data_IF_043805288300
#
_entry.id   IF_043805288300
#
_cell.length_a   1.000
_cell.length_b   1.000
_cell.length_c   1.000
_cell.angle_alpha   90.00
_cell.angle_beta   90.00
_cell.angle_gamma   90.00
#
_symmetry.space_group_name_H-M   'P 1'
#
loop_
_entity.id
_entity.type
_entity.pdbx_description
1 polymer ?
#
# COMPACT_ATOMS: atom_id res chain seq x y z
N UNK A 1 13.66 -1.86 19.55
CA UNK A 1 13.31 -0.92 21.02
C UNK A 1 14.44 0.00 22.12
N UNK A 2 15.67 -0.43 22.67
CA UNK A 2 16.72 -0.26 23.37
C UNK A 2 17.48 0.87 22.51
N UNK A 3 18.04 0.82 21.02
CA UNK A 3 18.80 2.05 20.52
C UNK A 3 17.58 3.28 20.28
N UNK A 4 16.17 2.98 20.63
CA UNK A 4 15.13 4.26 20.40
C UNK A 4 15.66 4.89 21.52
N UNK A 5 14.82 4.38 22.87
CA UNK A 5 15.03 4.89 23.89
C UNK A 5 16.70 5.78 24.01
N UNK A 6 17.27 4.68 23.66
CA UNK A 6 18.80 5.54 24.28
C UNK A 6 19.39 6.97 23.42
N UNK A 7 18.28 6.95 22.49
CA UNK A 7 18.23 8.27 21.46
C UNK A 7 17.62 9.54 21.59
N UNK A 8 16.46 8.98 22.46
CA UNK A 8 15.44 9.60 23.03
C UNK A 8 16.20 10.52 24.42
N UNK A 9 16.68 9.23 25.09
CA UNK A 9 17.31 9.87 26.64
C UNK A 9 18.70 10.28 26.18
N UNK A 10 19.40 10.60 25.19
CA UNK A 10 20.75 11.01 25.06
C UNK A 10 21.08 10.10 25.96
N UNK A 11 21.10 9.00 25.74
CA UNK A 11 22.27 7.88 26.67
C UNK A 11 22.56 6.38 25.62
N UNK A 12 23.42 5.69 26.89
CA UNK A 12 23.67 4.39 26.30
C UNK A 12 22.66 3.41 25.60
N UNK A 13 22.50 2.42 24.83
CA UNK A 13 21.45 0.97 25.18
C UNK A 13 21.87 0.02 26.44
N UNK A 14 23.17 0.46 26.92
CA UNK A 14 23.18 -0.57 28.30
C UNK A 14 22.71 0.06 29.46
N UNK A 15 22.45 1.38 29.43
CA UNK A 15 22.23 1.78 30.12
C UNK A 15 20.63 1.98 30.14
N UNK A 16 19.85 2.12 28.91
CA UNK A 16 18.82 1.46 28.84
C UNK A 16 18.23 -0.12 28.87
N UNK A 17 18.73 -0.83 28.82
CA UNK A 17 18.73 -2.01 29.01
C UNK A 17 18.83 -2.10 30.45
N UNK A 18 19.77 -1.72 31.55
CA UNK A 18 19.58 -2.11 32.59
C UNK A 18 17.99 -1.16 33.30
N UNK A 19 17.87 -0.10 32.88
CA UNK A 19 16.68 1.26 33.20
C UNK A 19 15.57 0.22 33.03
N UNK A 20 15.73 -0.37 31.77
CA UNK A 20 14.13 -1.11 31.29
C UNK A 20 14.01 -2.94 31.85
N UNK A 21 14.96 -3.05 32.48
CA UNK A 21 15.24 -4.85 33.05
C UNK A 21 14.03 -5.27 33.76
N UNK A 22 13.05 -5.96 33.27
CA UNK A 22 12.09 -6.52 33.99
C UNK A 22 12.45 -8.09 34.25
N UNK A 23 12.00 -8.76 35.12
CA UNK A 23 11.94 -10.19 35.07
C UNK A 23 10.32 -10.43 35.23
N UNK A 24 9.69 -11.49 34.00
CA UNK A 24 8.90 -11.36 33.96
C UNK A 24 8.28 -13.03 33.89
N UNK A 25 7.53 -13.64 34.70
CA UNK A 25 6.79 -14.88 34.78
C UNK A 25 5.87 -15.40 33.19
N UNK A 26 6.79 -16.08 32.48
CA UNK A 26 5.97 -16.76 31.67
C UNK A 26 5.86 -18.24 31.71
N UNK A 27 4.75 -19.29 30.90
CA UNK A 27 4.32 -20.14 31.02
C UNK A 27 5.77 -21.19 31.84
N UNK A 28 6.63 -21.21 30.61
CA UNK A 28 7.64 -21.74 31.02
C UNK A 28 9.33 -21.06 31.67
N UNK A 29 8.47 -20.69 32.54
CA UNK A 29 9.27 -20.11 33.69
C UNK A 29 9.49 -18.82 33.49
N UNK A 30 10.54 -18.04 34.68
CA UNK A 30 10.90 -16.53 34.48
C UNK A 30 11.87 -16.05 33.78
N UNK A 31 11.59 -14.82 33.09
CA UNK A 31 12.60 -14.45 31.82
C UNK A 31 12.88 -12.91 31.96
N UNK A 32 14.05 -12.89 31.47
CA UNK A 32 14.59 -11.09 31.52
C UNK A 32 14.00 -10.68 29.74
N UNK A 33 13.08 -9.36 30.38
CA UNK A 33 12.70 -9.29 29.37
C UNK A 33 12.94 -7.60 29.56
N UNK A 34 12.58 -6.23 28.59
CA UNK A 34 12.89 -5.28 29.14
C UNK A 34 11.48 -4.22 28.80
N UNK A 35 11.03 -4.09 29.68
CA UNK A 35 9.55 -2.64 29.61
C UNK A 35 9.44 -1.29 29.82
N UNK A 36 9.33 -0.72 28.66
CA UNK A 36 9.31 0.90 28.87
C UNK A 36 7.49 0.91 29.10
N UNK A 37 7.58 1.66 30.15
CA UNK A 37 6.44 1.76 30.56
C UNK A 37 5.78 3.17 30.78
N UNK A 38 4.75 3.93 30.69
CA UNK A 38 4.09 5.24 30.51
C UNK A 38 2.72 5.26 31.90
N UNK A 39 2.86 6.06 32.70
CA UNK A 39 1.33 5.88 33.65
C UNK A 39 0.42 6.88 33.33
N UNK A 40 -0.41 6.93 33.18
CA UNK A 40 -1.82 7.36 32.97
C UNK A 40 -2.56 7.27 33.94
N UNK A 41 -3.44 9.10 34.01
CA UNK A 41 -4.37 9.03 34.94
C UNK A 41 -5.50 8.12 34.98
N UNK A 42 -6.27 7.31 36.05
CA UNK A 42 -7.32 6.28 35.96
C UNK A 42 -7.67 5.44 34.46
N UNK A 43 -6.44 5.02 34.10
CA UNK A 43 -5.58 4.46 32.61
C UNK A 43 -4.80 3.22 33.02
N UNK A 44 -5.11 2.10 32.02
CA UNK A 44 -3.95 1.00 32.26
C UNK A 44 -2.68 1.72 32.05
N UNK A 45 -1.63 1.58 32.52
CA UNK A 45 0.25 2.36 32.04
C UNK A 45 -0.09 1.79 30.50
N UNK A 46 0.53 2.36 29.45
CA UNK A 46 1.35 2.33 28.57
C UNK A 46 2.53 1.18 28.27
N UNK A 47 2.89 0.24 28.23
CA UNK A 47 3.30 -0.79 28.19
C UNK A 47 3.70 -1.36 26.81
N UNK A 48 5.39 -1.08 26.58
CA UNK A 48 5.85 -1.46 25.10
C UNK A 48 7.06 -2.35 25.90
N UNK A 49 6.60 -4.07 26.37
CA UNK A 49 7.76 -4.94 26.27
C UNK A 49 8.31 -5.39 25.14
N UNK A 50 9.71 -5.94 25.23
CA UNK A 50 10.68 -6.66 24.39
C UNK A 50 10.78 -7.69 24.87
N UNK A 51 10.91 -9.26 24.67
CA UNK A 51 11.11 -10.57 25.25
C UNK A 51 10.28 -10.88 25.83
N UNK A 52 10.13 -12.23 26.55
CA UNK A 52 9.01 -12.47 26.98
C UNK A 52 8.40 -13.46 26.09
N UNK A 53 8.34 -13.76 24.79
CA UNK A 53 7.85 -14.40 24.54
C UNK A 53 8.80 -15.55 24.16
N UNK A 54 7.94 -16.66 24.30
CA UNK A 54 8.65 -18.04 24.13
C UNK A 54 8.97 -18.55 22.93
N UNK A 55 10.21 -18.42 22.39
CA UNK A 55 10.80 -19.35 21.00
C UNK A 55 10.47 -20.54 20.76
N UNK A 56 10.00 -21.17 21.89
CA UNK A 56 9.59 -22.76 21.67
C UNK A 56 8.96 -23.26 20.89
N UNK A 57 8.67 -23.96 19.84
CA UNK A 57 7.95 -24.66 18.73
C UNK A 57 6.90 -25.26 19.85
N UNK A 58 5.47 -24.59 19.64
CA UNK A 58 4.66 -25.52 20.04
C UNK A 58 3.48 -26.18 19.12
N UNK A 59 3.86 -27.25 19.04
CA UNK A 59 3.91 -28.38 17.91
C UNK A 59 2.19 -28.74 17.77
N UNK A 60 1.18 -28.51 19.26
CA UNK A 60 0.36 -28.27 18.93
C UNK A 60 -0.99 -26.95 18.87
N UNK A 61 0.03 -26.24 18.61
CA UNK A 61 -0.79 -25.12 18.25
C UNK A 61 -1.92 -25.03 17.56
N UNK A 62 -2.68 -24.04 17.77
CA UNK A 62 -4.40 -23.88 16.76
C UNK A 62 -3.82 -22.94 15.80
N UNK A 63 -4.07 -23.51 14.76
CA UNK A 63 -3.90 -22.31 13.83
C UNK A 63 -5.63 -21.59 13.29
N UNK A 64 -5.93 -20.44 13.77
CA UNK A 64 -6.48 -19.75 13.62
C UNK A 64 -6.70 -18.98 12.31
N UNK A 65 -6.96 -19.41 11.39
CA UNK A 65 -6.71 -18.53 10.19
C UNK A 65 -8.18 -17.74 10.25
N UNK A 66 -7.68 -16.46 10.24
CA UNK A 66 -8.35 -15.42 10.30
C UNK A 66 -9.05 -15.45 8.76
N UNK A 67 -10.65 -14.71 8.42
CA UNK A 67 -11.00 -15.28 7.01
C UNK A 67 -10.62 -13.75 7.19
N UNK A 68 -9.84 -13.34 5.87
CA UNK A 68 -9.51 -12.20 5.39
C UNK A 68 -10.89 -11.35 4.93
N UNK A 69 -11.07 -9.96 6.19
CA UNK A 69 -12.25 -8.76 5.61
C UNK A 69 -12.37 -8.57 4.36
N UNK A 70 -13.32 -8.83 3.14
CA UNK A 70 -13.81 -8.72 2.04
C UNK A 70 -13.89 -7.45 2.71
N UNK A 71 -12.83 -6.47 1.89
CA UNK A 71 -13.88 -5.06 1.80
C UNK A 71 -14.15 -4.91 0.33
N UNK A 72 -15.47 -4.97 0.25
CA UNK A 72 -16.40 -4.77 -0.79
C UNK A 72 -15.91 -2.77 -1.16
N UNK A 73 -15.07 -2.94 -2.53
CA UNK A 73 -14.73 -1.68 -3.04
C UNK A 73 -15.78 -1.04 -3.92
N UNK A 74 -16.73 -0.03 -3.59
CA UNK A 74 -18.18 0.52 -3.87
C UNK A 74 -18.14 0.67 -5.23
N UNK A 75 -16.88 0.77 -6.09
CA UNK A 75 -16.54 1.21 -7.81
C UNK A 75 -15.42 0.61 -8.40
N UNK A 76 -15.88 -0.55 -9.03
CA UNK A 76 -15.12 -1.32 -9.55
C UNK A 76 -15.51 -0.25 -11.21
N UNK A 77 -15.15 0.91 -11.07
CA UNK A 77 -14.98 1.49 -12.00
C UNK A 77 -14.61 1.17 -13.62
N UNK A 78 -13.58 0.44 -13.59
CA UNK A 78 -13.26 -0.38 -14.57
C UNK A 78 -14.31 -1.40 -15.46
N UNK A 79 -14.76 -2.09 -14.70
CA UNK A 79 -15.47 -3.23 -14.76
C UNK A 79 -16.42 -2.75 -15.22
N UNK A 80 -17.62 -1.91 -14.92
CA UNK A 80 -18.45 -1.13 -15.26
C UNK A 80 -18.93 -0.02 -16.63
N UNK A 81 -17.38 0.16 -16.77
CA UNK A 81 -17.00 0.68 -18.23
C UNK A 81 -16.77 0.13 -19.39
N UNK A 82 -16.20 -1.59 -18.87
CA UNK A 82 -15.84 -2.57 -20.11
C UNK A 82 -17.20 -3.08 -20.24
N UNK A 83 -18.24 -3.24 -19.46
CA UNK A 83 -19.20 -3.68 -19.25
C UNK A 83 -20.61 -2.71 -20.30
N UNK A 84 -20.05 -1.29 -19.86
CA UNK A 84 -20.77 -0.70 -20.82
C UNK A 84 -20.58 -0.83 -22.70
N UNK A 85 -19.30 -1.75 -22.63
CA UNK A 85 -19.09 -1.92 -24.54
C UNK A 85 -19.40 -0.84 -25.28
N UNK A 86 -18.52 0.45 -25.01
CA UNK A 86 -18.31 1.46 -25.13
C UNK A 86 -17.06 2.11 -25.45
N UNK A 87 -16.73 2.61 -26.72
CA UNK A 87 -15.71 3.53 -26.88
C UNK A 87 -15.70 4.66 -26.37
N UNK A 88 -14.53 5.33 -25.46
CA UNK A 88 -14.51 6.25 -24.95
C UNK A 88 -14.06 7.75 -25.66
N UNK A 89 -13.40 6.75 -26.92
CA UNK A 89 -12.71 8.00 -27.26
C UNK A 89 -13.88 8.37 -28.12
N UNK A 90 -14.42 7.47 -29.58
CA UNK A 90 -15.51 7.51 -30.52
C UNK A 90 -16.97 7.46 -30.48
N UNK A 91 -17.30 6.60 -29.04
CA UNK A 91 -18.81 6.28 -28.70
C UNK A 91 -19.24 5.28 -29.55
N UNK A 92 -18.30 4.73 -30.31
CA UNK A 92 -18.86 3.37 -30.68
C UNK A 92 -19.45 2.03 -29.30
N UNK A 93 -20.22 1.52 -30.18
CA UNK A 93 -20.50 0.20 -29.38
C UNK A 93 -19.75 -1.12 -30.06
N UNK A 94 -19.33 -2.21 -29.40
CA UNK A 94 -18.99 -3.49 -29.71
C UNK A 94 -17.79 -3.17 -29.04
N UNK A 95 -16.69 -4.75 -29.50
CA UNK A 95 -15.48 -5.33 -29.12
C UNK A 95 -14.48 -4.16 -28.69
N UNK A 96 -14.71 -3.88 -27.64
CA UNK A 96 -14.06 -2.89 -26.51
C UNK A 96 -12.86 -3.52 -25.68
N UNK A 97 -11.57 -3.40 -26.13
CA UNK A 97 -10.55 -3.51 -25.38
C UNK A 97 -9.65 -1.89 -24.22
N UNK A 98 -8.86 -2.81 -23.11
CA UNK A 98 -8.58 -1.67 -22.26
C UNK A 98 -7.08 -1.27 -22.54
N UNK A 99 -6.95 -0.24 -22.76
CA UNK A 99 -5.19 0.66 -23.00
C UNK A 99 -5.27 1.42 -21.71
N UNK A 100 -3.91 1.05 -21.65
CA UNK A 100 -3.51 1.36 -19.81
C UNK A 100 -2.41 1.72 -20.20
N UNK A 101 -1.85 3.26 -19.41
CA UNK A 101 -0.26 3.83 -19.63
C UNK A 101 0.01 3.56 -18.23
N UNK A 102 1.81 3.28 -18.02
CA UNK A 102 2.28 3.94 -17.00
C UNK A 102 1.81 5.11 -15.98
N UNK A 103 1.84 6.31 -16.49
CA UNK A 103 1.88 7.40 -15.74
C UNK A 103 0.48 8.63 -16.54
N UNK A 104 -0.10 8.99 -15.77
CA UNK A 104 -0.93 10.20 -16.32
C UNK A 104 0.55 11.57 -16.44
N UNK A 105 1.60 11.60 -15.93
CA UNK A 105 2.44 12.83 -16.53
C UNK A 105 2.82 12.64 -17.26
N UNK A 106 2.87 11.37 -18.18
CA UNK A 106 3.44 10.71 -19.39
C UNK A 106 2.45 11.44 -20.61
N UNK A 107 1.27 11.88 -20.35
CA UNK A 107 0.18 12.64 -21.69
C UNK A 107 0.35 14.12 -21.23
N UNK A 108 1.15 14.42 -20.59
CA UNK A 108 0.86 15.95 -20.12
C UNK A 108 2.15 16.45 -19.83
N UNK A 109 2.77 16.60 -21.38
CA UNK A 109 3.98 17.52 -21.23
C UNK A 109 3.80 18.88 -22.06
N UNK A 110 4.49 19.77 -21.75
CA UNK A 110 4.53 21.30 -21.92
C UNK A 110 4.77 21.41 -23.64
N UNK A 111 3.72 22.00 -24.40
CA UNK A 111 3.97 22.55 -25.41
C UNK A 111 3.29 20.95 -26.73
N UNK A 112 3.01 19.80 -26.06
CA UNK A 112 2.09 19.15 -27.01
C UNK A 112 0.31 19.31 -26.89
N UNK A 113 -0.01 19.04 -28.39
CA UNK A 113 -1.54 19.07 -28.52
C UNK A 113 -1.35 17.66 -28.04
N UNK A 114 -2.67 17.15 -26.95
CA UNK A 114 -3.12 15.81 -26.64
C UNK A 114 -3.98 15.60 -26.95
N UNK A 115 -3.38 14.13 -28.17
CA UNK A 115 -4.36 13.13 -28.90
C UNK A 115 -5.33 12.71 -28.17
N UNK A 116 -6.58 12.56 -28.82
CA UNK A 116 -8.20 12.11 -28.51
C UNK A 116 -8.03 10.98 -27.13
N UNK A 117 -7.26 10.30 -27.46
CA UNK A 117 -7.13 9.55 -26.15
C UNK A 117 -6.83 9.75 -24.61
N UNK A 118 -5.60 11.12 -25.10
CA UNK A 118 -4.88 11.36 -23.94
C UNK A 118 -5.47 12.18 -23.49
N UNK A 119 -6.46 12.97 -23.99
CA UNK A 119 -7.29 14.05 -23.38
C UNK A 119 -8.82 13.47 -22.78
N UNK A 120 -9.18 12.26 -22.53
CA UNK A 120 -10.33 11.32 -22.49
C UNK A 120 -9.43 10.87 -20.90
N UNK A 121 -8.33 10.37 -21.16
CA UNK A 121 -7.57 9.96 -19.96
C UNK A 121 -7.53 10.86 -18.78
N UNK A 122 -6.45 12.45 -19.23
CA UNK A 122 -6.52 13.43 -18.15
C UNK A 122 -7.16 14.04 -17.29
N UNK A 123 -8.56 14.15 -18.26
CA UNK A 123 -10.49 14.43 -17.82
C UNK A 123 -10.56 13.75 -16.75
N UNK A 124 -10.67 12.43 -16.96
CA UNK A 124 -10.61 11.12 -15.90
C UNK A 124 -10.10 10.71 -15.07
N UNK A 125 -8.91 11.23 -14.90
CA UNK A 125 -7.79 11.21 -14.26
C UNK A 125 -7.32 9.57 -13.59
N UNK A 126 -7.45 8.84 -14.91
CA UNK A 126 -7.53 7.96 -15.17
C UNK A 126 -6.19 6.52 -16.02
N UNK A 127 -5.56 6.66 -15.53
CA UNK A 127 -4.19 5.27 -16.17
C UNK A 127 -5.29 4.56 -17.67
N UNK A 128 -6.23 4.63 -17.45
CA UNK A 128 -7.22 3.13 -18.23
C UNK A 128 -8.27 4.28 -19.24
N UNK A 129 -8.23 3.70 -20.32
CA UNK A 129 -9.12 4.24 -21.30
C UNK A 129 -9.58 2.72 -22.03
N UNK A 130 -10.86 2.52 -22.19
CA UNK A 130 -11.64 1.93 -22.70
C UNK A 130 -11.52 2.11 -24.23
N UNK A 131 -11.36 1.27 -25.58
CA UNK A 131 -11.06 1.70 -27.04
C UNK A 131 -11.71 0.52 -27.74
N UNK A 132 -12.74 0.65 -28.72
CA UNK A 132 -12.51 -0.24 -29.88
C UNK A 132 -11.18 -0.81 -30.74
N UNK A 133 -10.79 -1.54 -31.35
CA UNK A 133 -9.59 -2.09 -32.07
C UNK A 133 -9.24 -0.87 -32.48
N UNK A 134 -9.82 -0.31 -33.70
CA UNK A 134 -9.46 0.87 -34.32
C UNK A 134 -8.70 1.83 -33.25
N UNK A 135 -9.44 2.44 -32.50
CA UNK A 135 -8.78 2.94 -31.38
C UNK A 135 -7.84 2.68 -30.94
N UNK A 136 -7.61 1.45 -30.41
CA UNK A 136 -6.65 0.70 -29.57
C UNK A 136 -5.36 0.58 -30.47
N UNK A 137 -5.57 0.36 -32.15
CA UNK A 137 -4.53 0.37 -32.98
C UNK A 137 -3.83 1.58 -32.83
N UNK A 138 -4.62 2.40 -33.43
CA UNK A 138 -4.23 3.91 -33.39
C UNK A 138 -3.20 4.85 -31.97
N UNK A 139 -3.86 3.62 -31.14
CA UNK A 139 -2.87 4.71 -29.39
C UNK A 139 -1.86 3.82 -29.47
N UNK A 140 -1.64 2.63 -30.34
CA UNK A 140 0.26 2.00 -30.47
C UNK A 140 0.45 1.81 -31.57
N UNK A 141 -0.06 2.90 -32.68
CA UNK A 141 0.49 3.52 -33.58
C UNK A 141 1.32 4.57 -33.35
N UNK A 142 0.43 5.17 -32.37
CA UNK A 142 0.91 6.95 -32.08
C UNK A 142 1.85 6.80 -30.87
N UNK A 143 3.66 6.73 -31.50
CA UNK A 143 4.67 6.59 -30.34
C UNK A 143 4.37 7.75 -29.50
N UNK A 144 4.30 7.68 -28.51
CA UNK A 144 4.09 9.05 -27.08
C UNK A 144 6.00 9.51 -27.30
N UNK A 145 6.06 10.54 -27.17
CA UNK A 145 7.18 11.24 -27.52
C UNK A 145 8.09 10.87 -26.33
N UNK A 146 9.45 10.05 -26.33
CA UNK A 146 10.02 9.47 -25.57
C UNK A 146 10.15 11.02 -24.49
N UNK A 147 10.09 11.11 -23.29
CA UNK A 147 10.89 12.12 -22.61
C UNK A 147 12.24 12.17 -22.74
N UNK A 148 12.71 13.54 -23.09
CA UNK A 148 14.12 13.58 -23.48
C UNK A 148 14.42 13.88 -21.76
N UNK A 149 15.46 12.61 -21.54
CA UNK A 149 16.25 12.56 -20.12
C UNK A 149 16.81 13.23 -20.52
N UNK A 150 17.15 14.39 -19.57
CA UNK A 150 18.72 15.65 -19.58
C UNK A 150 19.00 15.10 -18.54
#
# INVERSE_FOLDING_TARGET
>A
MLKALAAKHRSSVSKMAAKHRVRVDTPNGPRVCFDARIERKNRKPLVARFGGITLQRQRAAELADREPIRVDYPQKELIARLLADTCEIRGSKGNVQVHHVRALADLAHAGWQPSDWARVMLHRRRKTVVACDTCHDRIHSERPARPHTQ
#
